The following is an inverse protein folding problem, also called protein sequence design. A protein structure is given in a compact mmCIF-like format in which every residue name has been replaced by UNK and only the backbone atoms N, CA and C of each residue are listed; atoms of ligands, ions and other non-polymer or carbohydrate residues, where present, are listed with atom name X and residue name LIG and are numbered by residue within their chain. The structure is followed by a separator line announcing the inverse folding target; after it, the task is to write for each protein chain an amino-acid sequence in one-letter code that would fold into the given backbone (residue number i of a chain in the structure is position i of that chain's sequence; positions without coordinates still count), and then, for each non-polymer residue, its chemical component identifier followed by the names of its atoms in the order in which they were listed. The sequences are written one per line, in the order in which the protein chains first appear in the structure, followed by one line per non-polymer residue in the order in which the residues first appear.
data_IF_088911911500
#
_entry.id   IF_088911911500
#
_cell.length_a   1.000
_cell.length_b   1.000
_cell.length_c   1.000
_cell.angle_alpha   90.00
_cell.angle_beta   90.00
_cell.angle_gamma   90.00
#
_symmetry.space_group_name_H-M   'P 1'
#
loop_
_entity.id
_entity.type
_entity.pdbx_description
1 polymer ?
#
# COMPACT_ATOMS: atom_id res chain seq x y z
N UNK A 1 -10.31 6.34 -31.68
CA UNK A 1 -10.20 7.63 -29.95
C UNK A 1 -9.47 6.44 -29.08
N UNK A 2 -8.12 6.64 -28.72
CA UNK A 2 -7.34 5.86 -27.56
C UNK A 2 -8.05 6.69 -26.31
N UNK A 3 -7.98 5.80 -25.63
CA UNK A 3 -8.26 6.22 -24.07
C UNK A 3 -7.09 5.99 -23.26
N UNK A 4 -6.78 7.02 -23.03
CA UNK A 4 -5.18 7.83 -21.81
C UNK A 4 -6.04 6.92 -20.49
N UNK A 5 -5.76 5.97 -19.96
CA UNK A 5 -5.76 5.50 -19.05
C UNK A 5 -4.88 6.13 -17.90
N UNK A 6 -5.77 6.50 -16.67
CA UNK A 6 -5.10 6.82 -15.38
C UNK A 6 -4.12 6.24 -14.65
N UNK A 7 -3.14 6.74 -13.92
CA UNK A 7 -2.42 5.94 -13.10
C UNK A 7 -3.03 5.62 -12.24
N UNK A 8 -3.26 4.03 -11.50
CA UNK A 8 -3.72 3.23 -10.49
C UNK A 8 -2.68 3.26 -9.61
N UNK A 9 -3.64 3.83 -7.87
CA UNK A 9 -2.95 2.72 -7.22
C UNK A 9 -3.74 1.53 -6.73
N UNK A 10 -3.12 0.11 -6.35
CA UNK A 10 -3.77 -0.37 -5.44
C UNK A 10 -2.70 -1.31 -4.32
N UNK A 11 -3.87 -1.91 -3.61
CA UNK A 11 -3.05 -2.48 -2.93
C UNK A 11 -3.35 -3.99 -2.87
N UNK A 12 -2.45 -4.61 -2.18
CA UNK A 12 -3.07 -6.51 -2.34
C UNK A 12 -3.36 -6.46 -0.50
N UNK A 13 -4.34 -7.22 -0.93
CA UNK A 13 -4.99 -7.71 0.57
C UNK A 13 -4.62 -9.34 0.20
N UNK A 14 -3.61 -9.86 1.37
CA UNK A 14 -3.34 -11.09 2.10
C UNK A 14 -4.12 -11.84 3.27
N UNK A 15 -5.07 -12.70 2.22
CA UNK A 15 -5.65 -13.65 3.48
C UNK A 15 -4.73 -15.02 3.36
N UNK A 16 -4.44 -15.44 4.14
CA UNK A 16 -3.71 -17.06 4.11
C UNK A 16 -3.22 -17.02 5.45
N UNK A 17 -3.85 -18.35 6.33
CA UNK A 17 -3.78 -18.93 7.59
C UNK A 17 -2.39 -18.83 7.66
N UNK A 18 -1.19 -18.10 6.82
CA UNK A 18 0.54 -18.92 7.06
C UNK A 18 0.80 -17.40 6.99
N UNK A 19 1.68 -17.52 7.98
CA UNK A 19 1.98 -15.79 8.39
C UNK A 19 3.51 -15.75 7.35
N UNK A 20 4.17 -16.50 6.69
CA UNK A 20 5.28 -16.89 6.06
C UNK A 20 5.22 -16.58 4.66
N UNK A 21 3.53 -15.84 4.02
CA UNK A 21 3.92 -15.82 2.74
C UNK A 21 3.39 -14.11 2.71
N UNK A 22 3.79 -13.77 1.09
CA UNK A 22 3.78 -12.19 0.79
C UNK A 22 2.80 -11.09 1.87
N UNK A 23 3.58 -9.86 2.53
CA UNK A 23 2.41 -9.46 3.80
C UNK A 23 1.31 -8.59 3.17
N UNK A 24 1.96 -8.73 1.43
CA UNK A 24 1.17 -7.57 0.28
C UNK A 24 2.16 -6.63 0.32
N UNK A 25 1.86 -5.34 -0.16
CA UNK A 25 1.83 -4.02 -0.80
C UNK A 25 1.17 -3.15 -1.22
N UNK A 26 2.02 -2.54 -1.86
CA UNK A 26 1.39 -1.10 -2.38
C UNK A 26 2.06 -0.87 -3.69
N UNK A 27 0.66 -0.79 -5.04
CA UNK A 27 1.41 -1.27 -6.46
C UNK A 27 0.78 0.32 -6.96
N UNK A 28 1.95 0.70 -8.22
CA UNK A 28 1.71 1.84 -8.94
C UNK A 28 1.35 1.36 -10.69
N UNK A 29 0.38 1.25 -10.96
CA UNK A 29 0.15 1.39 -12.65
C UNK A 29 0.24 1.87 -13.12
N UNK A 30 0.81 2.00 -14.00
CA UNK A 30 1.28 2.91 -15.27
C UNK A 30 0.72 2.17 -16.85
N UNK A 31 -0.23 2.80 -17.36
CA UNK A 31 -1.23 1.66 -18.25
C UNK A 31 -0.07 2.12 -19.59
N UNK A 32 0.13 3.75 -20.18
CA UNK A 32 1.14 4.14 -20.88
C UNK A 32 2.20 3.44 -20.96
N UNK A 33 3.13 3.56 -19.91
CA UNK A 33 4.08 2.95 -19.91
C UNK A 33 4.72 1.46 -19.91
N UNK A 34 3.06 0.79 -19.25
CA UNK A 34 2.93 -0.78 -19.31
C UNK A 34 4.18 -1.22 -17.84
N UNK A 35 4.34 -0.22 -16.81
CA UNK A 35 5.19 -0.34 -15.78
C UNK A 35 4.18 -0.70 -14.28
N UNK A 36 4.96 -1.26 -13.59
CA UNK A 36 4.46 -1.45 -12.45
C UNK A 36 5.36 -1.05 -11.09
N UNK A 37 5.51 -0.19 -10.29
CA UNK A 37 6.19 0.14 -9.10
C UNK A 37 5.52 -0.49 -7.98
N UNK A 38 6.15 -1.07 -7.15
CA UNK A 38 5.82 -1.06 -5.97
C UNK A 38 6.67 -0.26 -4.83
N UNK A 39 5.95 0.68 -4.47
CA UNK A 39 7.17 1.70 -3.59
C UNK A 39 7.05 1.38 -2.21
N UNK A 40 6.04 0.57 -1.96
CA UNK A 40 5.84 -0.37 -0.62
C UNK A 40 5.55 -1.82 -0.36
N UNK A 41 6.80 -2.18 -0.31
CA UNK A 41 6.75 -3.67 0.48
C UNK A 41 6.41 -4.30 2.00
N UNK A 42 5.48 -4.71 2.36
CA UNK A 42 5.38 -5.38 3.81
C UNK A 42 6.53 -6.28 4.36
N UNK A 43 7.16 -6.84 2.93
CA UNK A 43 8.09 -8.22 3.28
C UNK A 43 9.27 -7.39 3.36
N UNK A 44 10.40 -6.32 3.07
CA UNK A 44 11.25 -5.45 3.20
C UNK A 44 11.55 -4.35 3.90
N UNK A 45 9.90 -3.34 4.07
CA UNK A 45 9.91 -2.24 5.20
C UNK A 45 10.73 -2.54 6.42
N UNK A 46 11.58 -1.71 6.62
CA UNK A 46 12.57 -1.21 7.81
C UNK A 46 11.35 -1.02 8.73
N UNK A 47 10.56 -0.66 8.53
CA UNK A 47 9.36 -0.30 9.83
C UNK A 47 8.78 -1.89 10.24
N UNK A 48 9.09 -1.82 11.92
CA UNK A 48 9.06 -2.84 12.49
C UNK A 48 7.42 -3.06 12.69
N UNK A 49 6.26 -3.77 11.87
CA UNK A 49 5.22 -3.92 11.67
C UNK A 49 4.67 -5.01 12.59
N UNK A 50 5.35 -4.98 13.77
CA UNK A 50 5.08 -6.24 15.06
C UNK A 50 4.14 -5.31 15.79
N UNK A 51 2.53 -5.56 15.32
CA UNK A 51 1.16 -4.58 14.98
C UNK A 51 0.12 -4.71 14.30
N UNK A 52 0.90 -4.40 13.07
CA UNK A 52 -0.14 -4.29 11.76
C UNK A 52 0.10 -5.86 11.23
N UNK A 53 -0.96 -6.81 11.85
CA UNK A 53 -1.55 -7.74 12.09
C UNK A 53 -1.03 -8.66 10.57
N UNK A 54 0.00 -9.81 10.94
CA UNK A 54 0.45 -10.31 9.26
C UNK A 54 -1.08 -11.73 9.03
N UNK A 55 -1.97 -11.20 9.50
CA UNK A 55 -2.88 -12.14 9.11
C UNK A 55 -3.64 -11.24 8.38
N UNK A 56 -3.73 -10.05 7.84
CA UNK A 56 -4.89 -9.16 6.90
C UNK A 56 -4.59 -8.46 6.61
N UNK A 57 -3.54 -7.70 5.96
CA UNK A 57 -2.68 -7.13 5.09
C UNK A 57 -3.82 -5.62 5.20
N UNK A 58 -3.18 -4.83 4.02
CA UNK A 58 -4.09 -3.63 3.99
C UNK A 58 -5.24 -3.66 3.59
N UNK A 59 -6.07 -2.73 3.56
CA UNK A 59 -7.40 -3.05 3.91
C UNK A 59 -8.07 -1.81 2.94
N UNK A 60 -7.40 -0.75 2.70
CA UNK A 60 -8.37 0.15 2.33
C UNK A 60 -7.19 1.45 2.10
N UNK A 61 -7.38 1.81 1.04
CA UNK A 61 -6.51 3.58 0.53
C UNK A 61 -8.01 4.36 0.01
N UNK A 62 -7.17 5.79 0.76
CA UNK A 62 -7.34 7.12 0.05
C UNK A 62 -6.54 8.16 -0.41
N UNK A 63 -7.03 8.54 -1.82
CA UNK A 63 -6.32 9.93 -2.08
C UNK A 63 -6.75 11.16 -1.69
N UNK A 64 -6.79 12.08 -0.72
CA UNK A 64 -6.58 13.54 -1.30
C UNK A 64 -5.17 14.09 -1.82
N UNK A 65 -5.74 15.39 -1.42
CA UNK A 65 -5.14 16.33 -2.48
C UNK A 65 -3.54 15.93 -2.72
N UNK A 66 -2.83 16.39 -1.42
CA UNK A 66 -2.20 16.36 -0.57
C UNK A 66 -0.86 14.55 -0.05
N UNK A 67 -1.96 13.64 0.34
CA UNK A 67 -1.86 12.68 1.02
C UNK A 67 -2.40 11.41 0.50
N UNK A 68 -1.65 10.61 0.98
CA UNK A 68 -2.41 8.63 0.44
C UNK A 68 -2.42 8.54 1.91
N UNK A 69 -3.36 7.91 2.08
CA UNK A 69 -4.19 7.40 3.41
C UNK A 69 -3.92 5.82 2.95
N UNK A 70 -3.66 5.20 3.93
CA UNK A 70 -3.55 3.45 3.79
C UNK A 70 -3.55 2.86 4.86
N UNK A 71 -4.72 2.18 5.05
CA UNK A 71 -5.53 1.18 6.25
C UNK A 71 -4.85 -0.16 6.43
N UNK A 72 -4.35 -0.63 7.63
CA UNK A 72 -3.93 -1.73 8.19
C UNK A 72 -5.11 -1.99 9.27
N UNK A 73 -4.98 -3.13 9.94
CA UNK A 73 -5.82 -3.70 10.75
C UNK A 73 -5.68 -2.92 12.32
N UNK A 74 -4.66 -2.08 12.34
CA UNK A 74 -4.53 -1.59 13.59
C UNK A 74 -3.35 -0.07 13.49
N UNK A 75 -3.30 0.43 12.18
CA UNK A 75 -2.63 1.82 11.44
C UNK A 75 -2.93 1.55 10.54
N UNK A 76 -2.91 3.74 10.51
CA UNK A 76 -3.56 4.23 9.44
C UNK A 76 -2.24 5.36 8.97
N UNK A 77 -1.74 4.19 7.90
CA UNK A 77 -0.42 5.27 7.14
C UNK A 77 -1.04 6.89 6.62
N UNK A 78 -0.04 7.78 6.51
CA UNK A 78 0.12 8.65 5.63
C UNK A 78 1.22 8.62 4.95
N UNK A 79 1.13 8.94 3.45
CA UNK A 79 2.56 8.94 3.04
C UNK A 79 1.91 10.09 2.00
N UNK A 80 2.87 10.88 1.27
CA UNK A 80 3.16 11.65 0.52
C UNK A 80 2.72 11.00 -0.98
N UNK A 81 2.49 12.05 -1.86
CA UNK A 81 2.12 11.72 -3.31
C UNK A 81 3.57 10.69 -4.09
N UNK A 82 4.48 10.57 -3.42
CA UNK A 82 6.06 9.75 -3.94
C UNK A 82 6.16 8.44 -2.94
N UNK A 83 5.01 8.14 -2.14
CA UNK A 83 4.89 6.96 -1.22
C UNK A 83 5.86 6.99 0.05
N UNK A 84 6.62 7.91 0.47
CA UNK A 84 7.12 8.48 0.99
C UNK A 84 6.34 8.42 2.64
N UNK A 85 6.29 7.70 3.63
CA UNK A 85 6.07 8.05 4.95
C UNK A 85 5.92 9.59 5.67
N UNK A 86 4.36 10.49 5.70
CA UNK A 86 5.01 11.79 6.85
C UNK A 86 4.55 11.38 8.08
N UNK A 87 3.87 10.04 8.42
CA UNK A 87 2.86 10.04 9.71
C UNK A 87 2.37 8.36 9.72
N UNK A 88 2.16 7.95 10.78
CA UNK A 88 1.10 6.61 11.52
C UNK A 88 0.61 6.97 12.37
N UNK A 89 -0.64 6.69 12.42
CA UNK A 89 -1.24 6.80 14.07
C UNK A 89 -1.68 4.82 14.22
N UNK A 90 -1.63 4.41 15.40
CA UNK A 90 -2.13 3.09 15.96
C UNK A 90 -3.53 3.62 16.26
N UNK A 91 -3.79 3.08 16.30
CA UNK A 91 -5.14 2.85 17.82
C UNK A 91 -4.90 1.92 18.85
#
# INVERSE_FOLDING_TARGET
MTIQLPKFVATSVVRGSNRAGSQGGVFMLDFEKKEIEQPFDLNTSEIDFDGCSGDRGLRGIACSDEDILIASSDVLFCYDRSFKIKTFSKN
#
